data_IF_740492905373
#
_entry.id   IF_740492905373
#
_cell.length_a   1.000
_cell.length_b   1.000
_cell.length_c   1.000
_cell.angle_alpha   90.00
_cell.angle_beta   90.00
_cell.angle_gamma   90.00
#
_symmetry.space_group_name_H-M   'P 1'
#
loop_
_entity.id
_entity.type
_entity.pdbx_description
1 polymer ?
#
# COMPACT_ATOMS: atom_id res chain seq x y z
N UNK A 1 -1.68 -30.32 -9.31
CA UNK A 1 -2.03 -28.98 -7.97
C UNK A 1 -1.00 -28.17 -7.94
N UNK A 2 -1.16 -27.26 -8.43
CA UNK A 2 -0.24 -25.85 -8.19
C UNK A 2 -0.14 -25.56 -7.27
N UNK A 3 0.76 -26.05 -6.43
CA UNK A 3 2.09 -25.65 -5.00
C UNK A 3 1.71 -23.91 -4.99
N UNK A 4 1.20 -23.67 -3.40
CA UNK A 4 1.62 -22.06 -3.13
C UNK A 4 3.19 -21.84 -3.59
N UNK A 5 3.19 -20.64 -3.73
CA UNK A 5 4.43 -20.08 -4.63
C UNK A 5 4.75 -18.84 -3.19
N UNK A 6 5.94 -19.21 -2.45
CA UNK A 6 6.53 -18.24 -1.45
C UNK A 6 7.33 -16.85 -2.92
N UNK A 7 6.69 -15.93 -2.69
CA UNK A 7 7.09 -14.82 -3.64
C UNK A 7 8.25 -13.95 -2.66
N UNK A 8 8.24 -13.77 -1.36
CA UNK A 8 8.90 -13.07 -0.41
C UNK A 8 8.69 -13.28 1.26
N UNK A 9 9.72 -13.87 1.93
CA UNK A 9 10.14 -14.31 2.81
C UNK A 9 10.37 -12.97 3.68
N UNK A 10 10.75 -13.12 5.06
CA UNK A 10 10.63 -12.33 6.37
C UNK A 10 11.66 -11.63 6.43
N UNK A 11 12.85 -12.22 5.77
CA UNK A 11 14.11 -11.07 5.66
C UNK A 11 14.23 -10.52 3.95
N UNK A 12 13.73 -10.76 2.79
CA UNK A 12 13.30 -10.27 1.74
C UNK A 12 12.63 -8.99 1.91
N UNK A 13 11.91 -9.37 2.61
CA UNK A 13 10.55 -8.37 2.94
C UNK A 13 10.98 -7.00 4.08
N UNK A 14 11.78 -7.52 4.90
CA UNK A 14 12.35 -6.65 5.39
C UNK A 14 13.53 -5.28 5.00
N UNK A 15 14.48 -6.02 3.85
CA UNK A 15 15.02 -5.48 3.14
C UNK A 15 14.43 -4.56 2.03
N UNK A 16 12.92 -4.94 1.70
CA UNK A 16 12.37 -3.75 0.71
C UNK A 16 11.71 -2.58 1.57
N UNK A 17 11.43 -2.97 2.40
CA UNK A 17 10.82 -1.92 3.59
C UNK A 17 12.32 -0.90 3.83
N UNK A 18 13.23 -1.67 4.47
CA UNK A 18 14.12 -0.73 4.68
C UNK A 18 14.70 0.16 3.20
N UNK A 19 14.84 -0.88 2.04
CA UNK A 19 14.83 0.26 0.63
C UNK A 19 13.96 1.26 0.53
N UNK A 20 12.85 1.00 0.71
CA UNK A 20 11.36 1.44 0.42
C UNK A 20 12.21 3.33 1.16
N UNK A 21 11.82 2.97 3.11
CA UNK A 21 12.40 3.92 3.68
C UNK A 21 13.70 4.94 3.28
N UNK A 22 14.52 4.43 2.74
CA UNK A 22 15.71 4.94 2.14
C UNK A 22 15.48 5.83 1.01
N UNK A 23 14.27 5.43 -0.03
CA UNK A 23 14.13 6.12 -0.84
C UNK A 23 13.33 7.18 -0.27
N UNK A 24 12.36 7.50 0.19
CA UNK A 24 11.50 8.07 0.78
C UNK A 24 12.35 9.31 1.52
N UNK A 25 13.39 8.87 2.60
CA UNK A 25 14.14 9.72 2.72
C UNK A 25 15.01 10.30 1.96
N UNK A 26 15.54 9.72 1.14
CA UNK A 26 15.88 10.64 -0.39
C UNK A 26 15.11 11.29 -0.88
N UNK A 27 14.06 11.56 -1.42
CA UNK A 27 13.13 11.97 -2.03
C UNK A 27 12.21 12.89 -1.10
N UNK A 28 12.15 13.00 0.17
CA UNK A 28 11.27 14.17 0.92
C UNK A 28 12.06 14.34 2.38
N UNK A 29 13.57 14.35 2.50
CA UNK A 29 13.91 15.00 3.03
C UNK A 29 13.72 14.46 5.11
N UNK A 30 13.03 15.88 5.42
CA UNK A 30 12.86 15.50 6.76
C UNK A 30 11.02 15.57 6.56
N UNK A 31 10.36 14.93 5.83
CA UNK A 31 9.29 14.95 5.83
C UNK A 31 8.03 16.05 5.95
N UNK A 32 8.54 17.44 6.21
CA UNK A 32 7.82 18.30 6.66
C UNK A 32 6.41 18.76 5.91
N UNK A 33 7.16 18.32 4.44
CA UNK A 33 6.10 18.39 3.36
C UNK A 33 5.68 17.40 2.94
N UNK A 34 5.56 16.63 3.59
CA UNK A 34 5.07 15.29 3.26
C UNK A 34 4.40 14.32 4.51
N UNK A 35 3.35 13.19 3.48
CA UNK A 35 3.11 11.62 4.54
C UNK A 35 2.45 10.72 3.83
N UNK A 36 2.99 9.96 4.89
CA UNK A 36 2.52 8.61 4.80
C UNK A 36 0.85 7.86 4.96
N UNK A 37 0.31 7.65 4.20
CA UNK A 37 -1.05 6.91 3.94
C UNK A 37 -1.27 5.95 4.02
N UNK A 38 -1.02 4.73 4.83
CA UNK A 38 -1.94 3.86 4.46
C UNK A 38 -3.04 2.93 4.09
N UNK A 39 -3.50 2.60 3.43
CA UNK A 39 -4.58 1.65 2.80
C UNK A 39 -5.29 1.30 3.30
N UNK A 40 -6.51 0.95 3.66
CA UNK A 40 -7.03 -0.10 4.77
C UNK A 40 -7.76 -1.12 4.55
N UNK A 41 -7.75 -2.35 4.37
CA UNK A 41 -7.26 -2.87 5.84
C UNK A 41 -5.84 -3.22 5.92
N UNK A 42 -4.74 -3.68 4.46
CA UNK A 42 -3.72 -4.39 4.82
C UNK A 42 -2.37 -2.83 4.61
N UNK A 43 -2.70 -2.42 3.63
CA UNK A 43 -1.62 -0.96 3.62
C UNK A 43 -1.07 -0.28 4.97
N UNK A 44 -1.79 -0.32 5.85
CA UNK A 44 -1.68 0.05 7.39
C UNK A 44 -0.34 -0.59 7.75
N UNK A 45 -0.37 -1.80 7.72
CA UNK A 45 0.69 -2.86 8.29
C UNK A 45 1.95 -2.12 7.58
N UNK A 46 2.09 -2.54 6.51
CA UNK A 46 3.48 -1.80 5.45
C UNK A 46 4.05 -0.46 5.79
N UNK A 47 2.73 0.56 5.74
CA UNK A 47 2.91 1.91 6.16
C UNK A 47 3.47 2.12 7.32
N UNK A 48 2.77 1.63 8.43
CA UNK A 48 3.07 1.88 9.63
C UNK A 48 4.80 1.23 10.02
N UNK A 49 5.47 -0.02 9.55
CA UNK A 49 6.41 -0.34 9.42
C UNK A 49 7.85 0.65 8.41
N UNK A 50 6.81 0.93 7.41
CA UNK A 50 7.88 2.09 7.09
C UNK A 50 7.66 3.92 8.06
N UNK A 51 6.71 3.97 9.04
CA UNK A 51 6.61 5.34 9.21
C UNK A 51 7.93 4.71 10.60
N UNK A 52 7.84 3.38 11.06
CA UNK A 52 8.91 3.21 12.60
C UNK A 52 10.01 3.45 11.91
N UNK A 53 10.36 2.98 10.29
CA UNK A 53 11.41 2.84 10.27
C UNK A 53 12.24 4.21 9.81
N UNK A 54 11.47 5.12 9.07
CA UNK A 54 11.81 6.26 8.53
C UNK A 54 12.31 6.89 10.15
N UNK A 55 11.09 6.81 11.47
CA UNK A 55 12.01 7.45 12.38
C UNK A 55 13.05 6.93 13.15
N UNK A 56 13.35 5.78 12.84
CA UNK A 56 14.50 4.95 13.67
C UNK A 56 15.58 5.54 12.84
N UNK A 57 15.58 5.76 11.59
CA UNK A 57 16.87 6.42 10.83
C UNK A 57 16.89 7.94 10.96
N UNK A 58 15.70 8.78 11.33
CA UNK A 58 15.74 10.03 11.32
C UNK A 58 14.76 10.61 12.38
N UNK A 59 14.96 10.25 14.01
CA UNK A 59 14.60 10.52 15.24
C UNK A 59 13.93 12.28 14.75
N UNK A 60 14.60 13.11 13.90
CA UNK A 60 14.02 14.38 13.63
C UNK A 60 12.96 14.77 12.79
N UNK A 61 12.62 13.88 12.38
CA UNK A 61 11.60 13.80 11.56
C UNK A 61 10.55 14.41 11.23
N UNK A 62 9.53 15.10 10.51
CA UNK A 62 8.49 15.70 10.55
C UNK A 62 7.38 14.84 10.03
N UNK A 63 7.58 13.42 9.92
CA UNK A 63 6.89 12.81 8.85
C UNK A 63 5.59 12.69 10.06
N UNK A 64 4.06 13.22 9.01
CA UNK A 64 3.04 12.60 9.34
C UNK A 64 2.39 11.38 8.89
N UNK A 65 1.67 10.74 9.45
CA UNK A 65 1.44 9.42 9.23
C UNK A 65 -0.30 9.24 9.53
N UNK A 66 -1.50 8.53 8.74
CA UNK A 66 -2.59 8.14 8.68
C UNK A 66 -3.05 7.09 7.95
N UNK A 67 -4.23 6.74 8.26
CA UNK A 67 -4.73 5.46 7.80
C UNK A 67 -6.04 5.80 7.23
N UNK A 68 -6.20 5.60 6.35
CA UNK A 68 -7.45 5.79 5.53
C UNK A 68 -8.03 4.55 5.02
N UNK A 69 -9.18 5.05 5.26
CA UNK A 69 -11.01 3.58 4.55
C UNK A 69 -11.23 4.47 3.32
N UNK A 70 -11.55 3.51 1.96
CA UNK A 70 -12.05 3.91 1.05
C UNK A 70 -13.20 3.06 0.78
N UNK A 71 -13.51 2.59 1.66
CA UNK A 71 -14.68 1.38 1.41
C UNK A 71 -16.25 2.28 1.17
N UNK A 72 -16.46 3.16 1.46
CA UNK A 72 -17.19 3.85 0.45
C UNK A 72 -17.18 4.47 -0.69
N UNK A 73 -16.04 4.76 -1.38
CA UNK A 73 -15.54 5.12 -2.77
C UNK A 73 -15.65 3.79 -3.70
N UNK A 74 -15.59 2.57 -3.24
CA UNK A 74 -15.48 1.13 -4.09
C UNK A 74 -16.80 1.71 -5.13
N UNK A 75 -16.62 1.35 -6.20
CA UNK A 75 -17.60 0.48 -7.17
C UNK A 75 -18.21 -0.64 -7.37
N UNK A 76 -17.01 -1.71 -6.56
CA UNK A 76 -17.56 -3.02 -6.34
C UNK A 76 -18.03 -3.47 -5.02
N UNK A 77 -18.68 -2.53 -4.40
CA UNK A 77 -19.33 -2.85 -3.21
C UNK A 77 -20.66 -3.86 -3.76
N UNK A 78 -21.10 -4.85 -3.14
CA UNK A 78 -22.53 -5.60 -3.79
C UNK A 78 -21.83 -6.82 -4.59
N UNK A 79 -20.71 -6.79 -5.06
CA UNK A 79 -20.15 -7.95 -5.84
C UNK A 79 -19.71 -9.13 -5.54
N UNK A 80 -19.96 -9.38 -4.57
CA UNK A 80 -19.38 -10.64 -3.81
C UNK A 80 -18.58 -10.75 -2.54
N UNK A 81 -17.63 -9.74 -2.15
CA UNK A 81 -16.88 -9.62 -0.78
C UNK A 81 -17.85 -8.13 0.16
N UNK A 82 -18.03 -8.98 1.35
CA UNK A 82 -18.55 -7.76 2.45
C UNK A 82 -17.72 -7.11 2.60
N UNK A 83 -17.75 -5.69 2.39
CA UNK A 83 -16.79 -4.39 3.10
C UNK A 83 -17.23 -3.73 4.40
N UNK A 84 -16.60 -4.36 5.35
CA UNK A 84 -16.72 -3.70 6.85
C UNK A 84 -15.85 -1.91 6.48
N UNK A 85 -16.71 -0.91 6.49
CA UNK A 85 -16.25 0.44 6.41
C UNK A 85 -15.40 0.34 7.73
N UNK A 86 -14.19 0.97 7.69
CA UNK A 86 -13.63 1.45 8.88
C UNK A 86 -13.41 2.91 8.92
N UNK A 87 -13.20 3.10 10.41
CA UNK A 87 -12.66 4.81 10.71
C UNK A 87 -11.56 5.14 9.84
N UNK A 88 -11.47 6.42 9.28
CA UNK A 88 -10.18 6.17 8.45
C UNK A 88 -9.45 7.20 9.84
N UNK A 89 -8.26 7.21 9.93
CA UNK A 89 -7.28 7.78 11.28
C UNK A 89 -6.39 9.04 10.29
N UNK A 90 -6.73 10.11 10.07
CA UNK A 90 -6.04 10.85 9.40
C UNK A 90 -6.01 12.66 10.34
N UNK A 91 -5.24 12.54 11.15
CA UNK A 91 -5.88 13.76 11.73
C UNK A 91 -5.42 15.29 11.49
N UNK A 92 -4.57 15.05 10.25
CA UNK A 92 -4.19 16.83 9.89
C UNK A 92 -4.83 16.49 8.51
N UNK A 93 -4.50 18.19 7.84
CA UNK A 93 -5.37 18.25 6.19
C UNK A 93 -3.80 17.87 5.56
N UNK A 94 -4.61 17.05 4.20
CA UNK A 94 -3.45 17.05 3.22
C UNK A 94 -3.50 17.89 2.15
N UNK A 95 -3.69 19.01 2.44
CA UNK A 95 -3.59 20.21 1.81
C UNK A 95 -2.58 20.67 1.24
N UNK A 96 -1.80 20.96 0.27
CA UNK A 96 -0.66 21.68 -0.20
C UNK A 96 0.69 19.97 -0.01
N UNK A 97 0.23 19.21 1.10
CA UNK A 97 1.24 17.65 1.43
C UNK A 97 1.28 16.58 -0.35
N UNK A 98 2.87 16.36 -0.14
CA UNK A 98 2.80 15.04 -1.37
C UNK A 98 2.51 14.06 -0.11
N UNK A 99 1.52 13.41 -1.02
CA UNK A 99 1.24 11.68 0.04
C UNK A 99 1.41 10.77 -0.84
N UNK A 100 1.96 9.74 0.08
CA UNK A 100 2.60 8.43 0.10
C UNK A 100 1.80 7.74 -0.20
N UNK A 101 0.68 6.99 -0.56
CA UNK A 101 -0.73 6.07 -0.91
C UNK A 101 0.37 4.46 -0.43
N UNK A 102 0.05 3.94 0.60
CA UNK A 102 0.59 2.46 0.74
C UNK A 102 -0.18 1.72 0.81
N UNK A 103 -0.26 0.46 -0.05
CA UNK A 103 -0.72 -0.60 -0.34
C UNK A 103 -0.01 -1.67 -0.38
N UNK A 104 -0.69 -2.99 0.24
CA UNK A 104 0.32 -4.24 -0.07
C UNK A 104 -0.13 -4.56 -1.58
N UNK A 105 -0.99 -4.74 -2.07
CA UNK A 105 -1.14 -5.33 -3.81
C UNK A 105 -2.05 -4.45 -4.67
N UNK A 106 -1.33 -4.28 -5.83
CA UNK A 106 -1.35 -3.33 -6.57
C UNK A 106 -2.02 -4.19 -7.47
N UNK A 107 -3.46 -4.28 -8.22
CA UNK A 107 -4.13 -4.87 -8.88
C UNK A 107 -4.76 -4.77 -9.60
N UNK A 108 -5.94 -4.93 -10.19
CA UNK A 108 -6.89 -3.91 -10.92
C UNK A 108 -6.57 -2.44 -10.81
N UNK A 109 -6.62 -1.51 -10.09
CA UNK A 109 -6.35 -0.23 -9.32
C UNK A 109 -7.55 0.13 -8.93
N UNK A 110 -8.96 -0.43 -8.42
CA UNK A 110 -9.87 0.25 -8.17
C UNK A 110 -9.63 0.68 -7.06
N UNK A 111 -9.43 -0.17 -5.74
CA UNK A 111 -8.67 0.54 -4.92
C UNK A 111 -8.11 1.69 -4.64
N UNK A 112 -7.06 1.95 -5.47
CA UNK A 112 -6.57 2.99 -5.53
C UNK A 112 -6.87 3.95 -6.22
N UNK A 113 -7.97 3.79 -6.79
CA UNK A 113 -8.71 5.18 -7.49
C UNK A 113 -9.90 5.63 -6.52
N UNK A 114 -10.53 4.39 -5.53
CA UNK A 114 -11.51 4.76 -4.39
C UNK A 114 -10.55 5.43 -3.48
N UNK A 115 -9.44 5.08 -2.81
CA UNK A 115 -8.22 5.97 -1.86
C UNK A 115 -7.80 7.42 -2.46
N UNK A 116 -7.90 7.52 -3.57
CA UNK A 116 -8.04 8.70 -4.01
C UNK A 116 -9.00 9.90 -4.04
N UNK A 117 -10.20 9.28 -4.46
CA UNK A 117 -11.24 9.86 -4.05
C UNK A 117 -11.79 10.09 -2.74
N UNK A 118 -11.32 9.25 -1.74
CA UNK A 118 -11.72 9.10 -0.47
C UNK A 118 -10.36 10.21 0.43
N UNK A 119 -9.67 10.30 -0.41
CA UNK A 119 -8.39 11.11 0.27
C UNK A 119 -8.85 12.66 -0.17
N UNK A 120 -9.56 13.17 -0.94
CA UNK A 120 -9.72 14.78 -1.58
C UNK A 120 -10.69 15.16 -0.39
N UNK A 121 -11.75 14.09 0.55
CA UNK A 121 -11.84 14.80 1.95
C UNK A 121 -11.48 15.37 2.99
N UNK A 122 -9.70 14.98 2.88
CA UNK A 122 -9.27 15.59 3.85
C UNK A 122 -8.41 16.45 3.67
N UNK A 123 -8.63 17.74 2.27
CA UNK A 123 -7.88 18.53 1.47
C UNK A 123 -7.70 18.06 -0.18
N UNK A 124 -6.98 19.37 -0.41
CA UNK A 124 -6.74 19.25 -1.78
C UNK A 124 -4.46 18.66 -1.35
N UNK A 125 -4.44 17.89 -2.05
CA UNK A 125 -2.67 17.01 -2.48
C UNK A 125 -2.30 18.51 -3.54
N UNK A 126 -0.55 18.65 -3.11
CA UNK A 126 0.25 19.14 -4.03
C UNK A 126 0.16 17.56 -5.05
N UNK A 127 0.50 16.64 -4.55
CA UNK A 127 1.16 15.10 -4.89
C UNK A 127 0.58 14.20 -4.41
N UNK A 128 0.01 13.27 -5.35
CA UNK A 128 0.13 11.76 -4.72
C UNK A 128 0.56 10.78 -5.56
N UNK A 129 1.65 9.84 -4.68
CA UNK A 129 2.49 8.97 -4.94
C UNK A 129 1.71 7.76 -4.43
N UNK A 130 2.48 6.56 -5.06
CA UNK A 130 1.70 5.18 -5.22
C UNK A 130 2.99 4.24 -4.40
N UNK A 131 2.91 4.10 -3.19
CA UNK A 131 3.94 2.85 -2.69
C UNK A 131 3.35 1.27 -2.88
N UNK A 132 3.77 -0.02 -3.17
CA UNK A 132 2.98 -1.41 -3.36
C UNK A 132 3.93 -2.08 -3.00
N UNK A 133 3.75 -2.92 -2.21
CA UNK A 133 4.66 -4.29 -2.03
C UNK A 133 4.97 -5.11 -3.37
N UNK A 134 3.41 -5.12 -3.85
CA UNK A 134 3.50 -6.23 -4.79
C UNK A 134 2.83 -5.32 -6.13
N UNK A 135 3.10 -5.40 -6.86
CA UNK A 135 2.77 -4.81 -8.52
C UNK A 135 2.70 -6.15 -9.21
N UNK A 136 0.79 -6.53 -9.43
CA UNK A 136 0.09 -7.48 -10.51
C UNK A 136 0.23 -6.85 -11.98
N UNK A 137 1.49 -6.76 -12.79
CA UNK A 137 1.32 -5.69 -13.37
C UNK A 137 0.33 -6.17 -14.55
N UNK A 138 -0.11 -7.37 -15.11
CA UNK A 138 -0.77 -7.44 -16.36
C UNK A 138 -2.70 -8.08 -16.04
N UNK A 139 -2.80 -7.33 -14.77
CA UNK A 139 -4.61 -7.53 -14.29
C UNK A 139 -4.63 -6.25 -14.15
N UNK A 140 -4.51 -4.97 -14.74
CA UNK A 140 -4.58 -3.39 -14.58
C UNK A 140 -6.05 -3.01 -15.24
N UNK A 141 -6.81 -3.15 -14.90
CA UNK A 141 -8.14 -2.35 -15.50
C UNK A 141 -8.30 -0.92 -15.53
N UNK A 142 -7.57 -0.36 -14.55
CA UNK A 142 -7.37 1.60 -14.87
C UNK A 142 -6.13 1.83 -14.91
N UNK A 143 -5.98 3.08 -15.61
CA UNK A 143 -4.43 3.37 -16.02
C UNK A 143 -3.64 4.20 -14.52
N UNK A 144 -3.25 3.23 -13.44
CA UNK A 144 -2.80 3.25 -12.42
C UNK A 144 -1.08 2.78 -12.40
N UNK A 145 -0.38 3.69 -11.84
CA UNK A 145 0.79 2.92 -11.86
C UNK A 145 1.48 3.46 -10.85
N UNK A 146 1.94 2.51 -9.73
CA UNK A 146 3.20 2.64 -8.73
C UNK A 146 4.56 3.62 -9.04
N UNK A 147 4.57 4.73 -8.31
CA UNK A 147 5.98 4.95 -8.09
C UNK A 147 6.91 4.53 -7.35
N UNK A 148 6.54 3.24 -6.30
CA UNK A 148 7.59 2.58 -5.62
C UNK A 148 6.84 0.78 -5.57
N UNK A 149 7.86 0.13 -6.01
CA UNK A 149 7.43 -0.91 -6.08
C UNK A 149 8.22 -2.01 -5.39
N UNK A 150 8.14 -3.18 -4.42
CA UNK A 150 8.58 -4.09 -3.79
C UNK A 150 8.88 -5.10 -4.73
N UNK A 151 8.28 -5.74 -5.21
CA UNK A 151 8.27 -6.51 -6.70
C UNK A 151 7.19 -6.26 -7.17
N UNK A 152 7.61 -7.28 -8.74
CA UNK A 152 6.47 -7.10 -9.50
C UNK A 152 6.17 -8.79 -10.23
N UNK A 153 4.92 -9.00 -10.10
CA UNK A 153 4.34 -10.58 -9.89
C UNK A 153 3.68 -10.30 -11.70
N UNK A 154 4.32 -10.94 -12.73
CA UNK A 154 4.08 -11.09 -14.21
C UNK A 154 2.75 -12.85 -14.47
N UNK A 155 2.24 -12.51 -13.19
CA UNK A 155 1.20 -13.36 -13.29
C UNK A 155 -0.09 -13.24 -14.31
N UNK A 156 -0.27 -13.92 -15.83
CA UNK A 156 -1.39 -14.04 -16.41
C UNK A 156 -2.38 -14.87 -16.00
N UNK A 157 -2.11 -15.45 -15.02
CA UNK A 157 -3.42 -16.34 -15.00
C UNK A 157 -4.65 -15.23 -13.84
N UNK A 158 -5.78 -15.90 -14.35
CA UNK A 158 -6.70 -14.96 -13.72
C UNK A 158 -7.62 -15.89 -12.02
N UNK A 159 -6.86 -17.28 -11.98
CA UNK A 159 -7.23 -17.91 -10.89
C UNK A 159 -5.78 -17.66 -10.39
N UNK A 160 -5.43 -16.98 -10.08
CA UNK A 160 -3.90 -16.45 -9.09
C UNK A 160 -4.33 -15.61 -8.11
N UNK A 161 -3.81 -15.48 -6.80
CA UNK A 161 -3.86 -14.57 -6.06
C UNK A 161 -2.62 -14.16 -5.71
N UNK A 162 -2.40 -12.60 -5.14
CA UNK A 162 -1.52 -12.99 -3.90
C UNK A 162 -2.11 -12.67 -2.90
N UNK A 163 -1.31 -13.40 -1.59
CA UNK A 163 -1.43 -12.90 -0.02
C UNK A 163 -0.58 -12.83 0.64
N UNK A 164 -0.20 -11.51 1.29
CA UNK A 164 0.61 -10.91 2.12
C UNK A 164 0.16 -11.25 3.45
N UNK A 165 0.71 -12.07 4.31
CA UNK A 165 0.86 -12.33 5.65
C UNK A 165 1.83 -11.51 6.66
N UNK A 166 1.22 -11.04 7.77
CA UNK A 166 1.43 -9.56 8.86
C UNK A 166 0.71 -10.56 9.96
N UNK A 167 1.97 -11.69 9.92
CA UNK A 167 1.72 -12.17 11.93
C UNK A 167 3.29 -11.40 12.59
N UNK A 168 3.12 -11.86 13.94
CA UNK A 168 4.43 -11.42 14.45
C UNK A 168 5.78 -12.12 14.41
N UNK A 169 4.99 -13.51 14.14
CA UNK A 169 6.02 -14.44 13.87
C UNK A 169 6.84 -14.82 12.13
N UNK A 170 6.00 -14.40 11.23
CA UNK A 170 6.66 -14.91 10.10
C UNK A 170 5.68 -13.55 8.95
N UNK A 171 6.08 -13.03 7.99
CA UNK A 171 5.80 -12.09 7.19
C UNK A 171 6.03 -12.58 5.91
N UNK A 172 5.27 -12.89 5.21
CA UNK A 172 5.52 -13.59 4.24
C UNK A 172 4.55 -13.28 2.69
N UNK A 173 4.61 -13.20 1.72
CA UNK A 173 4.19 -13.19 0.51
C UNK A 173 3.93 -14.20 -0.69
N UNK A 174 2.88 -14.80 -0.80
CA UNK A 174 2.89 -16.22 -1.13
C UNK A 174 1.51 -15.64 -2.58
N UNK A 175 1.78 -16.35 -3.80
CA UNK A 175 1.29 -16.73 -4.70
C UNK A 175 0.48 -17.58 -4.54
N UNK A 176 -0.76 -17.93 -4.47
CA UNK A 176 -1.31 -19.05 -4.48
C UNK A 176 -2.68 -18.97 -5.45
N UNK A 177 -2.60 -20.30 -6.56
CA UNK A 177 -3.42 -20.40 -7.35
C UNK A 177 -4.78 -21.01 -6.95
N UNK A 178 -6.23 -20.40 -7.50
CA UNK A 178 -7.69 -21.17 -7.31
C UNK A 178 -7.38 -22.96 -7.34
N UNK A 179 -7.85 -23.49 -6.06
CA UNK A 179 -8.24 -24.83 -6.36
C UNK A 179 -9.30 -24.62 -7.54
N UNK A 180 -9.41 -25.40 -8.62
CA UNK A 180 -10.91 -25.88 -9.64
C UNK A 180 -11.31 -26.81 -8.95
#
# INVERSE_FOLDING_TARGET
>A
MSHPKLLINTHKLNLIIKRFALQLIEMHGDFSQSAIIGLQPRGVNLAKKLADFITEIQPENSLKYGELDHTFFRDDIGRGEIFMPKKSNINFSTENLNIILVDDVLYTGRSVRASIDALMSFGRPKQVELMVLVDRRFQRELPISPNYVGVVVDSRSTGEHVKVEWTNEQQQVWLLSKKE
#
